data_IF_785645656305
#
_entry.id   IF_785645656305
#
_cell.length_a   1.000
_cell.length_b   1.000
_cell.length_c   1.000
_cell.angle_alpha   90.00
_cell.angle_beta   90.00
_cell.angle_gamma   90.00
#
_symmetry.space_group_name_H-M   'P 1'
#
loop_
_entity.id
_entity.type
_entity.pdbx_description
1 polymer ?
#
# COMPACT_ATOMS: atom_id res chain seq x y z
N UNK A 1 3.42 1.02 -17.53
CA UNK A 1 3.04 0.81 -15.84
C UNK A 1 3.37 -0.03 -15.11
N UNK A 2 3.64 0.86 -13.52
CA UNK A 2 4.00 0.37 -12.22
C UNK A 2 3.18 0.54 -11.71
N UNK A 3 2.98 -0.42 -10.69
CA UNK A 3 1.76 0.11 -9.32
C UNK A 3 2.51 -0.49 -8.34
N UNK A 4 2.99 0.35 -7.73
CA UNK A 4 3.82 0.51 -6.26
C UNK A 4 3.16 0.18 -5.13
N UNK A 5 3.19 -0.56 -4.67
CA UNK A 5 2.42 -1.19 -3.11
C UNK A 5 3.44 -1.12 -2.00
N UNK A 6 2.71 -0.95 -0.81
CA UNK A 6 3.82 -0.67 0.28
C UNK A 6 4.21 -2.00 0.99
N UNK A 7 3.42 -3.57 1.08
CA UNK A 7 3.50 -4.71 1.05
C UNK A 7 3.08 -5.64 0.45
N UNK A 8 4.30 -6.65 0.30
CA UNK A 8 4.41 -7.66 -0.67
C UNK A 8 2.85 -8.80 -0.56
N UNK A 9 2.09 -8.69 0.96
CA UNK A 9 0.60 -9.48 0.93
C UNK A 9 0.06 -8.98 -0.10
N UNK A 10 -0.28 -6.95 0.43
CA UNK A 10 -1.26 -6.81 -0.96
C UNK A 10 -0.81 -6.52 -2.19
N UNK A 11 0.39 -6.96 -2.66
CA UNK A 11 0.45 -7.51 -4.13
C UNK A 11 -0.06 -8.80 -4.40
N UNK A 12 0.44 -9.55 -3.29
CA UNK A 12 -0.32 -10.96 -3.38
C UNK A 12 -1.87 -11.63 -3.71
N UNK A 13 -2.65 -10.29 -2.37
CA UNK A 13 -4.08 -9.76 -2.44
C UNK A 13 -4.74 -9.40 -3.83
N UNK A 14 -3.91 -8.54 -4.58
CA UNK A 14 -4.58 -7.60 -5.46
C UNK A 14 -3.67 -7.91 -6.88
N UNK A 15 -2.99 -8.59 -7.38
CA UNK A 15 -2.24 -9.09 -8.48
C UNK A 15 -2.96 -9.99 -9.04
N UNK A 16 -3.71 -11.02 -8.68
CA UNK A 16 -5.06 -12.12 -8.96
C UNK A 16 -6.32 -11.14 -9.51
N UNK A 17 -6.60 -10.08 -8.80
CA UNK A 17 -7.50 -9.39 -9.45
C UNK A 17 -7.80 -8.41 -10.62
N UNK A 18 -5.83 -7.86 -10.72
CA UNK A 18 -5.83 -7.02 -11.64
C UNK A 18 -5.23 -8.04 -13.06
N UNK A 19 -5.01 -9.13 -12.63
CA UNK A 19 -4.65 -10.12 -13.70
C UNK A 19 -6.09 -10.40 -14.49
N UNK A 20 -6.91 -10.25 -13.74
CA UNK A 20 -8.21 -11.02 -13.93
C UNK A 20 -8.98 -10.01 -15.11
N UNK A 21 -8.88 -8.79 -14.52
CA UNK A 21 -9.51 -7.43 -15.53
C UNK A 21 -8.70 -7.51 -16.47
N UNK A 22 -7.34 -7.63 -16.37
CA UNK A 22 -6.43 -7.15 -17.58
C UNK A 22 -5.99 -8.15 -18.60
N UNK A 23 -5.66 -9.49 -18.35
CA UNK A 23 -5.36 -10.35 -18.95
C UNK A 23 -6.21 -10.90 -20.11
N UNK A 24 -7.41 -10.69 -20.04
CA UNK A 24 -8.80 -11.05 -21.11
C UNK A 24 -8.58 -9.97 -22.17
N UNK A 25 -7.88 -8.48 -21.83
CA UNK A 25 -7.72 -7.55 -22.70
C UNK A 25 -6.32 -7.62 -23.50
N UNK A 26 -5.96 -8.28 -23.41
CA UNK A 26 -4.27 -8.71 -24.07
C UNK A 26 -3.04 -8.02 -23.47
N UNK A 27 -3.44 -7.72 -21.98
CA UNK A 27 -2.28 -6.65 -21.21
C UNK A 27 -2.19 -7.58 -20.12
N UNK A 28 -0.70 -7.40 -20.23
CA UNK A 28 0.21 -8.57 -19.65
C UNK A 28 0.42 -7.45 -17.97
N UNK A 29 0.73 -8.82 -17.09
CA UNK A 29 0.67 -8.15 -15.90
C UNK A 29 1.65 -9.08 -14.78
N UNK A 30 2.83 -8.79 -14.32
CA UNK A 30 3.52 -9.44 -13.46
C UNK A 30 4.09 -8.51 -12.35
N UNK A 31 4.57 -9.68 -11.39
CA UNK A 31 5.44 -8.94 -9.83
C UNK A 31 6.43 -9.26 -10.27
N UNK A 32 7.31 -8.08 -10.15
CA UNK A 32 8.90 -8.22 -9.73
C UNK A 32 8.87 -7.03 -8.59
N UNK A 33 9.24 -7.98 -7.71
CA UNK A 33 9.91 -7.51 -6.03
C UNK A 33 10.41 -8.33 -5.51
N UNK A 34 11.05 -8.18 -4.60
CA UNK A 34 12.29 -9.10 -3.59
C UNK A 34 12.55 -10.26 -3.91
N UNK A 35 11.31 -11.04 -4.03
CA UNK A 35 11.31 -12.64 -3.83
C UNK A 35 11.20 -13.12 -5.17
N UNK A 36 11.43 -12.37 -6.37
CA UNK A 36 11.39 -12.83 -8.26
C UNK A 36 12.91 -12.97 -7.85
N UNK A 37 13.02 -15.13 -8.42
CA UNK A 37 14.32 -14.84 -8.40
C UNK A 37 15.27 -14.53 -9.69
N UNK A 38 16.79 -14.26 -9.70
CA UNK A 38 17.24 -13.80 -10.61
C UNK A 38 17.11 -13.79 -11.52
N UNK A 39 16.95 -15.26 -12.62
CA UNK A 39 16.42 -15.56 -13.62
C UNK A 39 15.17 -14.57 -14.13
N UNK A 40 14.14 -14.87 -13.34
CA UNK A 40 12.73 -14.51 -13.77
C UNK A 40 13.15 -12.96 -13.54
N UNK A 41 13.62 -12.11 -13.08
CA UNK A 41 13.96 -11.03 -12.79
C UNK A 41 14.75 -9.80 -13.70
N UNK A 42 15.73 -10.95 -14.34
CA UNK A 42 16.40 -10.78 -15.65
C UNK A 42 15.89 -10.59 -17.38
N UNK A 43 14.74 -11.69 -17.14
CA UNK A 43 13.20 -11.90 -17.84
C UNK A 43 12.69 -10.90 -18.01
N UNK A 44 11.93 -10.23 -17.10
CA UNK A 44 10.92 -9.41 -16.94
C UNK A 44 11.22 -7.77 -16.63
N UNK A 45 12.84 -7.98 -17.01
CA UNK A 45 13.20 -6.46 -17.56
C UNK A 45 13.69 -6.39 -18.72
N UNK A 46 13.76 -7.64 -19.34
CA UNK A 46 14.05 -7.73 -20.90
C UNK A 46 12.41 -7.72 -21.35
N UNK A 47 11.89 -8.22 -21.06
CA UNK A 47 10.36 -7.90 -21.63
C UNK A 47 9.91 -6.50 -21.35
N UNK A 48 10.33 -5.95 -19.99
CA UNK A 48 10.12 -4.27 -20.01
C UNK A 48 10.56 -3.80 -21.19
N UNK A 49 12.03 -3.62 -21.41
CA UNK A 49 13.00 -2.75 -22.51
C UNK A 49 12.62 -3.39 -23.84
N UNK A 50 11.69 -4.45 -24.08
CA UNK A 50 11.07 -4.81 -25.32
C UNK A 50 9.64 -4.74 -25.52
N UNK A 51 9.05 -3.74 -24.53
CA UNK A 51 7.56 -3.00 -24.76
C UNK A 51 6.43 -4.74 -24.28
N UNK A 52 6.97 -5.91 -23.83
CA UNK A 52 6.43 -7.14 -23.74
C UNK A 52 5.61 -7.28 -22.53
N UNK A 53 5.72 -6.09 -21.58
CA UNK A 53 5.48 -6.29 -20.64
C UNK A 53 4.47 -4.73 -19.94
N UNK A 54 3.12 -4.89 -19.77
CA UNK A 54 2.61 -3.79 -19.68
C UNK A 54 2.36 -2.88 -18.44
N UNK A 55 1.97 -4.11 -17.47
CA UNK A 55 2.05 -3.76 -15.90
C UNK A 55 2.74 -4.59 -15.00
N UNK A 56 3.65 -3.93 -14.38
CA UNK A 56 4.20 -4.51 -13.31
C UNK A 56 3.90 -3.80 -12.01
N UNK A 57 3.65 -4.93 -11.05
CA UNK A 57 3.54 -4.57 -9.28
C UNK A 57 5.06 -4.87 -8.94
N UNK A 58 4.99 -4.00 -8.04
CA UNK A 58 6.45 -3.76 -7.04
C UNK A 58 6.34 -3.23 -5.74
N UNK A 59 7.34 -3.00 -5.16
CA UNK A 59 6.84 -2.40 -3.79
C UNK A 59 8.06 -1.04 -3.86
N UNK A 60 8.12 -0.27 -3.22
CA UNK A 60 8.98 0.88 -3.06
C UNK A 60 10.36 1.01 -2.86
N UNK A 61 10.66 -0.25 -1.84
CA UNK A 61 11.90 -0.47 -1.43
C UNK A 61 12.60 -1.22 -2.93
N UNK A 62 11.81 -2.61 -3.65
CA UNK A 62 12.54 -2.90 -5.07
C UNK A 62 12.81 -1.93 -5.80
N UNK A 63 11.56 -1.19 -6.23
CA UNK A 63 11.62 -0.25 -7.46
C UNK A 63 12.43 0.77 -7.43
N UNK A 64 13.32 0.96 -6.12
CA UNK A 64 14.02 2.28 -5.41
C UNK A 64 15.52 1.38 -5.67
N UNK A 65 15.70 0.19 -5.71
CA UNK A 65 16.97 -0.20 -5.84
C UNK A 65 16.88 -0.67 -7.03
N UNK A 66 16.14 -1.06 -7.84
CA UNK A 66 16.55 -1.29 -9.23
C UNK A 66 15.90 0.04 -9.97
N UNK A 67 15.82 1.18 -9.86
CA UNK A 67 15.72 2.54 -10.51
C UNK A 67 16.33 2.45 -11.92
N UNK A 68 17.27 2.03 -12.12
CA UNK A 68 17.88 2.64 -13.14
C UNK A 68 17.99 1.62 -14.09
N UNK A 69 17.45 -0.34 -13.74
CA UNK A 69 16.84 -1.32 -14.93
C UNK A 69 15.26 -0.48 -15.09
N UNK A 70 14.53 -0.11 -14.29
CA UNK A 70 13.35 0.58 -14.66
C UNK A 70 13.04 1.67 -15.71
N UNK A 71 14.56 2.30 -15.83
CA UNK A 71 14.51 3.50 -16.45
C UNK A 71 15.06 2.80 -17.91
N UNK A 72 15.92 2.12 -17.65
CA UNK A 72 16.46 1.31 -19.02
C UNK A 72 14.96 0.82 -20.45
N UNK A 73 14.12 0.64 -19.67
CA UNK A 73 12.51 0.55 -20.37
C UNK A 73 12.49 1.47 -21.21
N UNK A 74 12.55 2.88 -20.76
CA UNK A 74 12.26 4.17 -21.22
C UNK A 74 10.81 4.06 -21.87
N UNK A 75 10.23 3.21 -21.16
CA UNK A 75 8.49 3.08 -21.66
C UNK A 75 7.74 2.88 -20.77
N UNK A 76 7.94 3.80 -19.55
CA UNK A 76 7.03 3.76 -18.01
C UNK A 76 6.39 5.19 -18.40
N UNK A 77 5.07 4.99 -18.52
CA UNK A 77 4.52 6.35 -18.90
C UNK A 77 3.37 6.90 -17.74
N UNK A 78 3.30 5.79 -16.68
CA UNK A 78 2.12 6.10 -15.90
C UNK A 78 2.80 5.11 -14.16
N UNK A 79 2.75 5.65 -13.12
CA UNK A 79 3.12 4.79 -11.98
C UNK A 79 1.89 5.24 -11.06
N UNK A 80 1.31 4.20 -10.33
CA UNK A 80 0.48 4.26 -9.42
C UNK A 80 0.99 3.86 -8.01
N UNK A 81 0.82 4.71 -6.93
CA UNK A 81 1.51 4.39 -5.64
C UNK A 81 0.10 4.63 -5.03
N UNK A 82 -0.07 2.96 -4.22
CA UNK A 82 -1.16 2.62 -3.46
C UNK A 82 -0.78 3.24 -1.71
N UNK A 83 -1.48 3.11 -0.95
CA UNK A 83 -1.58 3.98 0.40
C UNK A 83 -0.18 5.01 0.24
N UNK A 84 -0.44 5.80 -0.71
CA UNK A 84 0.88 7.19 -0.61
C UNK A 84 1.14 7.84 0.82
N UNK A 85 0.01 7.45 1.68
CA UNK A 85 0.09 8.29 2.78
C UNK A 85 1.59 8.26 3.60
N UNK A 86 2.30 6.44 3.06
CA UNK A 86 3.79 6.65 3.33
C UNK A 86 4.73 7.33 2.46
N UNK A 87 4.38 8.00 1.34
CA UNK A 87 5.31 8.65 0.28
C UNK A 87 5.61 10.13 1.62
N UNK A 88 4.09 10.61 1.97
CA UNK A 88 4.01 12.05 2.75
C UNK A 88 4.69 11.62 4.00
N UNK A 89 5.19 10.60 4.96
CA UNK A 89 6.27 10.27 6.21
C UNK A 89 7.53 11.06 5.96
N UNK A 90 8.06 11.37 7.04
CA UNK A 90 9.13 11.88 7.64
C UNK A 90 10.04 10.45 7.51
N UNK A 91 11.52 11.05 6.89
CA UNK A 91 12.19 9.35 7.03
C UNK A 91 12.84 8.58 7.85
N UNK A 92 12.07 9.74 8.85
CA UNK A 92 12.40 8.92 10.58
C UNK A 92 11.18 7.88 11.17
N UNK A 93 10.03 8.25 10.67
CA UNK A 93 8.84 7.63 10.53
C UNK A 93 8.17 6.78 9.30
N UNK A 94 8.85 6.67 8.32
CA UNK A 94 8.65 6.06 6.88
C UNK A 94 9.75 5.18 6.52
N UNK A 95 9.39 4.76 5.93
CA UNK A 95 10.64 3.92 4.73
C UNK A 95 11.28 4.94 3.86
N UNK A 96 12.56 4.64 3.84
CA UNK A 96 13.47 5.28 3.65
C UNK A 96 13.29 5.41 1.81
N UNK A 97 12.75 4.38 1.03
CA UNK A 97 12.27 4.06 -0.28
C UNK A 97 11.12 4.82 -0.45
N UNK A 98 10.56 5.57 0.46
CA UNK A 98 9.41 6.48 -0.41
C UNK A 98 10.28 7.75 -0.26
N UNK A 99 10.88 8.12 0.01
CA UNK A 99 11.77 9.55 -0.18
C UNK A 99 12.82 9.37 -0.92
N UNK A 100 12.98 8.34 -1.66
CA UNK A 100 13.61 8.32 -2.80
C UNK A 100 12.65 8.42 -4.30
N UNK A 101 11.26 8.31 -3.93
CA UNK A 101 10.69 8.20 -5.23
C UNK A 101 10.44 9.57 -5.73
N UNK A 102 10.88 10.55 -5.43
CA UNK A 102 11.02 11.89 -6.63
C UNK A 102 12.15 11.57 -7.20
N UNK A 103 12.99 11.03 -7.05
CA UNK A 103 14.67 11.26 -7.32
C UNK A 103 14.17 9.24 -8.52
N UNK A 104 13.48 8.73 -8.60
CA UNK A 104 13.08 7.52 -9.05
C UNK A 104 12.27 8.14 -10.43
N UNK A 105 11.14 8.96 -9.81
CA UNK A 105 10.56 8.99 -11.12
C UNK A 105 11.35 10.11 -11.93
N UNK A 106 12.22 11.36 -11.74
CA UNK A 106 12.64 11.62 -12.42
C UNK A 106 13.64 10.88 -12.98
N UNK A 107 14.54 9.79 -12.88
CA UNK A 107 15.17 9.09 -13.60
C UNK A 107 14.18 8.48 -14.58
N UNK A 108 12.86 7.81 -14.46
CA UNK A 108 12.02 7.66 -15.40
C UNK A 108 11.57 8.39 -16.59
N UNK A 109 11.68 9.79 -16.37
CA UNK A 109 11.34 11.01 -17.46
C UNK A 109 9.98 11.73 -16.80
N UNK A 110 10.19 11.13 -15.77
CA UNK A 110 8.95 11.91 -14.91
C UNK A 110 7.20 11.68 -15.61
N UNK A 111 6.76 10.24 -15.49
CA UNK A 111 5.53 9.45 -15.40
C UNK A 111 4.69 10.42 -14.95
N UNK A 112 3.51 10.46 -15.80
CA UNK A 112 2.07 10.81 -15.14
C UNK A 112 1.72 9.71 -13.44
N UNK A 113 1.31 10.59 -12.52
CA UNK A 113 1.73 9.53 -11.83
C UNK A 113 0.05 9.84 -10.70
N UNK A 114 -0.83 8.71 -10.35
CA UNK A 114 -1.48 8.72 -9.50
C UNK A 114 -1.35 8.09 -8.03
N UNK A 115 -1.82 8.52 -7.33
CA UNK A 115 -1.32 8.59 -5.97
C UNK A 115 -2.84 8.13 -4.96
N UNK A 116 -3.26 7.09 -4.48
CA UNK A 116 -4.34 6.96 -3.90
C UNK A 116 -3.71 6.53 -2.55
N UNK A 117 -4.60 7.03 -1.07
CA UNK A 117 -4.95 6.64 0.62
C UNK A 117 -5.93 6.86 1.01
N UNK A 118 -6.38 5.97 1.98
CA UNK A 118 -7.52 6.28 2.48
C UNK A 118 -7.41 7.50 4.26
N UNK A 119 -6.38 7.44 4.48
CA UNK A 119 -5.81 8.07 5.46
C UNK A 119 -5.09 9.44 5.34
N UNK A 120 -4.98 10.25 4.51
CA UNK A 120 -4.39 11.31 4.16
C UNK A 120 -5.24 12.59 5.57
N UNK A 121 -3.71 12.83 6.01
CA UNK A 121 -4.05 14.58 6.56
C UNK A 121 -3.86 15.67 5.69
N UNK A 122 -4.13 16.85 6.07
CA UNK A 122 -4.05 17.78 4.92
C UNK A 122 -2.46 18.04 5.15
N UNK A 123 -1.89 17.95 6.11
CA UNK A 123 -0.72 17.78 5.91
C UNK A 123 0.52 16.39 4.95
N UNK A 124 0.28 15.32 5.43
CA UNK A 124 0.59 14.36 4.33
C UNK A 124 -0.09 14.42 2.90
N UNK A 125 -1.04 15.13 2.87
CA UNK A 125 -1.69 15.19 1.46
C UNK A 125 -0.63 16.36 0.45
N UNK A 126 -0.48 17.52 1.53
CA UNK A 126 0.79 18.15 0.95
C UNK A 126 1.78 17.68 0.72
N UNK A 127 2.39 17.08 1.49
CA UNK A 127 3.68 16.35 1.28
C UNK A 127 3.78 15.38 -0.20
N UNK A 128 2.70 14.53 0.05
CA UNK A 128 2.78 13.56 -1.22
C UNK A 128 2.52 14.56 -2.49
N UNK A 129 1.73 15.59 -2.71
CA UNK A 129 1.76 16.31 -3.52
C UNK A 129 3.13 17.40 -4.23
N UNK A 130 3.82 17.54 -3.08
CA UNK A 130 5.39 17.92 -3.10
C UNK A 130 6.07 17.02 -3.19
N UNK A 131 6.09 15.62 -3.39
CA UNK A 131 7.20 14.75 -3.57
C UNK A 131 6.81 13.65 -4.75
N UNK A 132 5.73 13.79 -5.21
CA UNK A 132 5.27 13.18 -6.52
C UNK A 132 4.97 14.49 -7.50
N UNK A 133 5.02 15.74 -7.54
CA UNK A 133 4.89 16.73 -8.32
C UNK A 133 3.79 16.68 -8.90
N UNK A 134 2.65 16.04 -8.07
CA UNK A 134 0.86 16.10 -8.19
C UNK A 134 0.50 17.82 -8.01
N UNK A 135 -0.18 18.54 -8.70
CA UNK A 135 -0.39 19.71 -8.35
C UNK A 135 -1.76 19.78 -7.97
N UNK A 136 -2.19 20.69 -7.01
CA UNK A 136 -3.26 20.82 -6.25
C UNK A 136 -4.61 20.66 -6.72
N UNK A 137 -4.76 21.13 -7.90
CA UNK A 137 -5.94 21.06 -8.59
C UNK A 137 -6.39 19.56 -9.16
N UNK A 138 -5.28 19.05 -8.91
CA UNK A 138 -5.73 17.41 -9.33
C UNK A 138 -6.06 16.74 -8.17
N UNK A 139 -5.98 17.00 -7.04
CA UNK A 139 -6.36 16.50 -6.01
C UNK A 139 -7.54 16.47 -4.98
N UNK A 140 -8.12 15.29 -5.36
CA UNK A 140 -9.57 15.00 -5.55
C UNK A 140 -9.37 13.90 -3.85
N UNK A 141 -10.56 14.90 -3.12
CA UNK A 141 -11.22 14.01 -1.69
C UNK A 141 -12.68 13.84 -1.61
N UNK A 142 -12.45 12.80 -0.89
CA UNK A 142 -14.15 12.48 -0.77
C UNK A 142 -14.42 13.13 0.99
N UNK A 143 -15.30 13.59 0.47
CA UNK A 143 -15.80 14.03 1.84
C UNK A 143 -16.98 13.82 2.38
N UNK A 144 -17.15 12.57 1.82
CA UNK A 144 -18.51 11.83 2.35
C UNK A 144 -18.87 11.17 3.60
N UNK A 145 -19.43 11.93 4.51
CA UNK A 145 -19.44 11.21 6.14
C UNK A 145 -20.18 9.76 5.91
N UNK A 146 -19.43 8.66 6.25
CA UNK A 146 -20.05 7.49 6.98
C UNK A 146 -20.96 7.82 7.92
N UNK A 147 -22.33 7.37 7.78
CA UNK A 147 -23.59 7.64 8.56
C UNK A 147 -24.02 6.33 9.16
N UNK A 148 -23.33 5.31 8.72
CA UNK A 148 -23.41 3.84 9.16
C UNK A 148 -22.30 3.44 10.81
N UNK A 149 -21.72 4.71 11.01
CA UNK A 149 -20.39 4.39 11.91
C UNK A 149 -20.75 5.06 12.75
N UNK A 150 -20.95 4.14 14.30
CA UNK A 150 -20.72 4.89 15.25
C UNK A 150 -19.81 4.76 16.61
N UNK A 151 -19.26 5.99 17.00
CA UNK A 151 -17.68 6.29 17.18
C UNK A 151 -18.07 6.20 18.73
N UNK A 152 -17.52 5.29 19.51
CA UNK A 152 -17.45 5.29 21.10
C UNK A 152 -15.69 5.40 21.63
N UNK A 153 -15.61 6.46 22.33
CA UNK A 153 -14.97 6.47 23.24
C UNK A 153 -14.63 5.85 24.67
N UNK A 154 -13.80 5.28 24.49
CA UNK A 154 -14.10 3.97 25.66
C UNK A 154 -12.68 4.60 26.46
N UNK A 155 -11.50 5.63 26.53
CA UNK A 155 -10.20 5.97 26.84
C UNK A 155 -10.22 6.14 28.12
N UNK A 156 -11.32 6.38 28.50
CA UNK A 156 -11.25 6.32 30.12
C UNK A 156 -11.84 5.33 31.03
N UNK A 157 -12.10 4.03 30.53
CA UNK A 157 -12.31 3.10 31.23
C UNK A 157 -11.80 2.28 31.86
N UNK A 158 -12.24 2.50 33.35
CA UNK A 158 -10.99 1.72 34.23
C UNK A 158 -10.62 0.19 33.82
N UNK A 159 -11.50 -0.59 33.85
CA UNK A 159 -11.07 -1.75 33.07
C UNK A 159 -11.41 -2.00 32.05
N UNK A 160 -10.13 -2.21 31.23
CA UNK A 160 -10.18 -2.04 29.54
C UNK A 160 -10.21 -3.86 29.23
N UNK A 161 -10.45 -4.82 30.19
CA UNK A 161 -10.42 -6.06 29.99
C UNK A 161 -12.01 -6.46 29.56
N UNK A 162 -12.73 -6.31 30.88
CA UNK A 162 -14.04 -6.40 31.08
C UNK A 162 -14.78 -5.21 29.80
N UNK A 163 -14.38 -4.54 29.43
CA UNK A 163 -15.08 -3.28 28.33
C UNK A 163 -15.15 -4.12 27.03
N UNK A 164 -13.65 -5.18 26.80
CA UNK A 164 -13.28 -5.50 25.69
C UNK A 164 -14.38 -7.17 25.51
N UNK A 165 -14.48 -7.75 27.19
CA UNK A 165 -14.93 -9.12 26.81
C UNK A 165 -16.27 -8.78 26.70
N UNK A 166 -17.71 -7.57 27.42
CA UNK A 166 -18.86 -7.22 27.00
C UNK A 166 -18.73 -6.89 25.35
N UNK A 167 -17.79 -5.89 24.43
CA UNK A 167 -17.85 -5.55 23.20
C UNK A 167 -17.62 -6.75 22.38
N UNK A 168 -17.26 -8.27 22.74
CA UNK A 168 -17.01 -9.34 21.50
C UNK A 168 -18.12 -10.38 22.11
N UNK A 169 -18.84 -10.37 23.47
CA UNK A 169 -19.27 -11.37 23.97
C UNK A 169 -21.28 -11.01 23.38
N UNK A 170 -21.04 -10.77 22.55
CA UNK A 170 -22.56 -10.07 22.38
C UNK A 170 -22.73 -11.38 20.63
N UNK A 171 -21.78 -11.83 19.93
CA UNK A 171 -21.50 -12.54 19.20
C UNK A 171 -21.59 -12.00 17.44
N UNK A 172 -21.24 -10.48 17.70
CA UNK A 172 -21.08 -10.09 16.36
C UNK A 172 -19.70 -10.23 15.90
N UNK A 173 -19.08 -9.55 14.46
CA UNK A 173 -18.14 -10.20 13.85
C UNK A 173 -17.46 -8.82 14.72
N UNK A 174 -16.44 -9.28 15.29
CA UNK A 174 -15.65 -7.93 15.94
C UNK A 174 -14.24 -7.80 15.03
N UNK A 175 -13.51 -6.87 14.98
CA UNK A 175 -12.40 -6.71 14.66
C UNK A 175 -11.44 -5.67 15.46
N UNK A 176 -10.65 -6.26 16.53
CA UNK A 176 -9.77 -5.86 17.76
C UNK A 176 -8.85 -5.02 16.71
N UNK A 177 -8.07 -4.28 17.13
CA UNK A 177 -6.95 -3.69 16.59
C UNK A 177 -5.53 -3.22 18.20
N UNK A 178 -4.54 -4.29 18.03
CA UNK A 178 -3.27 -3.64 18.84
C UNK A 178 -2.21 -3.44 18.37
N UNK A 179 -1.08 -2.74 19.09
CA UNK A 179 -0.12 -2.36 18.67
C UNK A 179 1.50 -3.12 18.46
N UNK A 180 1.02 -4.32 18.91
CA UNK A 180 1.83 -5.31 18.10
C UNK A 180 1.44 -6.55 18.12
N UNK A 181 2.42 -7.90 17.64
CA UNK A 181 2.06 -8.87 17.30
C UNK A 181 2.08 -10.08 18.92
N UNK A 182 3.04 -9.30 19.72
CA UNK A 182 2.54 -10.14 21.21
C UNK A 182 1.38 -9.50 21.97
N UNK A 183 0.63 -8.54 21.54
CA UNK A 183 -0.41 -8.02 22.14
C UNK A 183 -1.52 -8.68 21.77
N UNK A 184 -1.21 -8.97 20.30
CA UNK A 184 -2.44 -9.88 19.71
C UNK A 184 -2.20 -11.22 20.07
N UNK A 185 -0.92 -12.42 20.25
CA UNK A 185 -1.01 -13.53 20.68
C UNK A 185 -1.97 -13.42 21.96
N UNK A 186 -1.49 -12.56 23.04
CA UNK A 186 -1.94 -12.35 24.24
C UNK A 186 -3.40 -12.30 24.81
N UNK A 187 -3.62 -11.43 23.70
CA UNK A 187 -5.36 -11.28 24.05
C UNK A 187 -6.21 -12.11 23.44
N UNK A 188 -5.86 -12.45 21.73
CA UNK A 188 -6.32 -14.10 21.14
C UNK A 188 -6.21 -15.22 22.59
N UNK A 189 -5.18 -15.71 23.29
CA UNK A 189 -5.25 -16.90 24.09
C UNK A 189 -6.10 -16.06 25.07
N UNK A 190 -6.45 -14.98 25.91
CA UNK A 190 -7.34 -14.58 27.07
C UNK A 190 -8.62 -14.50 26.27
N UNK A 191 -9.00 -14.51 24.93
CA UNK A 191 -10.47 -14.21 24.87
C UNK A 191 -10.92 -15.75 24.56
N UNK A 192 -10.17 -16.97 24.08
CA UNK A 192 -10.06 -17.94 23.49
C UNK A 192 -10.57 -18.38 25.15
N UNK A 193 -9.91 -18.45 26.07
CA UNK A 193 -9.79 -19.00 27.45
C UNK A 193 -11.61 -18.87 28.15
N UNK A 194 -12.01 -17.48 28.23
CA UNK A 194 -12.93 -16.82 28.30
C UNK A 194 -14.08 -16.66 27.47
N UNK A 195 -14.23 -16.76 26.30
CA UNK A 195 -15.23 -17.13 25.47
C UNK A 195 -15.12 -18.18 24.51
N UNK A 196 -15.84 -19.51 25.32
CA UNK A 196 -15.68 -20.79 24.49
C UNK A 196 -16.33 -20.09 23.43
N UNK A 197 -15.99 -21.38 22.06
CA UNK A 197 -16.82 -21.56 20.64
C UNK A 197 -18.25 -21.76 20.68
#
# INVERSE_FOLDING_TARGET
SVFVYPLRALINDQVQSIKNTFEPLGISVEVLNGETDFSSREELFARMANNDLDIVLTTPEFFSLHANQFAMSQNISFVVFDEAHHVGMNASEGRLAYAQMSQVLTMLGSPQVLATTATATTQAAQNICELLSIEAEHVYKDKTARTNLELKDLRGVKDRECALLSLVSDGTKTIVYVNSREQAQALTRMLRHRIPE
#
